data_IF_818721605704
#
_entry.id   IF_818721605704
#
_cell.length_a   1.000
_cell.length_b   1.000
_cell.length_c   1.000
_cell.angle_alpha   90.00
_cell.angle_beta   90.00
_cell.angle_gamma   90.00
#
_symmetry.space_group_name_H-M   'P 1'
#
loop_
_entity.id
_entity.type
_entity.pdbx_description
1 polymer ?
#
# COMPACT_ATOMS: atom_id res chain seq x y z
N UNK A 1 -5.42 9.33 10.00
CA UNK A 1 -5.29 10.65 8.82
C UNK A 1 -5.56 10.31 7.66
N UNK A 2 -5.82 10.37 6.75
CA UNK A 2 -5.90 9.36 5.23
C UNK A 2 -4.97 10.13 5.03
N UNK A 3 -4.95 9.14 3.40
CA UNK A 3 -3.67 10.36 2.53
C UNK A 3 -4.37 10.51 1.51
N UNK A 4 -4.45 12.23 0.94
CA UNK A 4 -5.48 12.31 -0.21
C UNK A 4 -3.83 12.64 -1.34
N UNK A 5 -4.38 13.07 -2.58
CA UNK A 5 -3.59 13.19 -3.78
C UNK A 5 -4.20 14.77 -4.07
N UNK A 6 -2.81 15.37 -3.30
CA UNK A 6 -2.98 16.71 -3.74
C UNK A 6 -2.45 17.28 -5.08
N UNK A 7 -2.74 16.63 -5.89
CA UNK A 7 -2.41 16.56 -7.48
C UNK A 7 -2.74 15.20 -8.02
N UNK A 8 -3.34 15.39 -9.66
CA UNK A 8 -2.96 14.09 -10.14
C UNK A 8 -1.78 13.23 -10.55
N UNK A 9 -1.27 12.46 -10.33
CA UNK A 9 -0.30 11.88 -10.11
C UNK A 9 -0.20 10.35 -10.88
N UNK A 10 0.35 10.41 -12.16
CA UNK A 10 1.09 9.54 -12.95
C UNK A 10 1.60 8.33 -11.80
N UNK A 11 1.11 7.28 -11.59
CA UNK A 11 1.77 5.91 -11.07
C UNK A 11 3.33 5.58 -11.74
N UNK A 12 4.26 5.59 -10.91
CA UNK A 12 5.57 5.40 -11.63
C UNK A 12 5.35 3.79 -12.69
N UNK A 13 6.16 3.89 -14.00
CA UNK A 13 6.06 2.86 -14.52
C UNK A 13 4.42 2.40 -14.82
N UNK A 14 3.87 3.16 -14.78
CA UNK A 14 1.93 2.64 -15.41
C UNK A 14 1.70 3.32 -16.00
N UNK A 15 0.18 3.63 -16.53
CA UNK A 15 -0.06 4.42 -17.25
C UNK A 15 -1.82 4.58 -16.21
N UNK A 16 -1.65 4.30 -15.03
CA UNK A 16 -2.32 5.07 -14.39
C UNK A 16 -2.58 6.16 -13.87
N UNK A 17 -3.61 6.95 -13.68
CA UNK A 17 -3.39 8.41 -13.13
C UNK A 17 -4.52 8.29 -11.67
N UNK A 18 -3.60 8.46 -10.66
CA UNK A 18 -4.51 9.00 -9.19
C UNK A 18 -5.16 10.49 -9.41
N UNK A 19 -6.33 10.53 -9.69
CA UNK A 19 -6.89 12.39 -9.21
C UNK A 19 -6.36 12.50 -8.26
N UNK A 20 -6.26 14.27 -8.65
CA UNK A 20 -6.28 14.86 -7.39
C UNK A 20 -7.47 14.82 -6.22
N UNK A 21 -7.46 14.82 -4.58
CA UNK A 21 -8.48 14.36 -4.10
C UNK A 21 -8.71 13.45 -3.75
N UNK A 22 -8.13 12.04 -4.57
CA UNK A 22 -8.42 10.89 -4.43
C UNK A 22 -8.39 10.87 -2.91
N UNK A 23 -8.57 9.62 -2.38
CA UNK A 23 -8.32 8.74 -0.94
C UNK A 23 -6.90 7.90 -1.80
N UNK A 24 -5.72 7.33 -1.16
CA UNK A 24 -5.05 7.05 -1.19
C UNK A 24 -4.89 5.97 -0.10
N UNK A 25 -5.51 4.54 -0.14
CA UNK A 25 -5.00 3.36 0.84
C UNK A 25 -3.40 2.67 0.81
N UNK A 26 -2.72 2.39 1.41
CA UNK A 26 -1.77 1.75 1.66
C UNK A 26 -2.06 0.50 2.15
N UNK A 27 -2.53 -1.19 1.87
CA UNK A 27 -3.31 -2.39 2.91
C UNK A 27 -1.83 -2.72 3.45
N UNK A 28 -1.45 -2.13 4.38
CA UNK A 28 -0.34 -2.34 5.42
C UNK A 28 -0.16 -3.75 6.48
N UNK A 29 -2.02 -3.77 6.52
CA UNK A 29 -2.07 -5.02 7.36
C UNK A 29 -1.61 -6.48 6.37
N UNK A 30 -3.09 -6.31 5.25
CA UNK A 30 -2.86 -7.17 4.06
C UNK A 30 -1.12 -7.67 3.62
N UNK A 31 -0.35 -6.45 3.27
CA UNK A 31 1.15 -6.55 2.73
C UNK A 31 1.78 -7.68 4.19
N UNK A 32 1.71 -7.20 5.33
CA UNK A 32 2.64 -7.67 6.25
C UNK A 32 1.83 -9.15 6.65
N UNK A 33 1.02 -9.69 5.86
CA UNK A 33 0.45 -11.38 6.17
C UNK A 33 0.60 -11.58 4.87
N UNK A 34 1.37 -11.28 3.72
CA UNK A 34 1.32 -12.00 2.35
C UNK A 34 2.70 -12.93 2.88
N UNK A 35 2.56 -14.21 2.61
CA UNK A 35 3.36 -15.64 2.76
C UNK A 35 4.65 -15.31 1.68
N UNK A 36 4.26 -14.56 0.73
CA UNK A 36 5.42 -14.57 -0.21
C UNK A 36 6.56 -13.41 -0.10
N UNK A 37 6.12 -12.71 0.91
CA UNK A 37 6.87 -11.32 1.79
C UNK A 37 7.42 -12.01 2.93
N UNK A 38 6.52 -12.47 3.59
CA UNK A 38 6.87 -12.66 4.88
C UNK A 38 6.66 -13.82 5.30
N UNK A 39 7.47 -15.26 5.65
CA UNK A 39 7.35 -16.93 5.60
C UNK A 39 6.65 -17.26 7.01
N UNK A 40 5.66 -17.65 6.95
CA UNK A 40 4.75 -17.95 8.18
C UNK A 40 4.12 -16.47 8.65
N UNK A 41 3.47 -15.49 8.14
CA UNK A 41 2.93 -14.32 8.68
C UNK A 41 2.52 -14.30 10.25
N UNK A 42 1.78 -15.55 10.14
CA UNK A 42 0.84 -15.33 11.43
C UNK A 42 1.74 -15.45 12.68
N UNK A 43 2.81 -16.04 12.54
CA UNK A 43 3.63 -16.44 13.84
C UNK A 43 4.35 -14.80 14.29
N UNK A 44 4.37 -14.40 15.57
CA UNK A 44 4.85 -13.47 16.07
C UNK A 44 6.56 -13.99 16.35
N UNK A 45 7.21 -13.77 15.73
CA UNK A 45 8.61 -13.64 16.09
C UNK A 45 9.25 -12.70 16.32
N UNK A 46 10.02 -12.54 17.60
CA UNK A 46 10.57 -11.39 17.94
C UNK A 46 11.97 -11.25 18.32
N UNK A 47 12.67 -12.32 17.36
CA UNK A 47 13.92 -12.82 17.67
C UNK A 47 14.91 -12.69 16.83
#
# INVERSE_FOLDING_TARGET
>A
LERVADVDLKLKETDIIIPKDMIVTIPIYALQRDPEVFPNPEVFDPD
#
